data_IF_729199569651
#
_entry.id   IF_729199569651
#
_cell.length_a   1.000
_cell.length_b   1.000
_cell.length_c   1.000
_cell.angle_alpha   90.00
_cell.angle_beta   90.00
_cell.angle_gamma   90.00
#
_symmetry.space_group_name_H-M   'P 1'
#
loop_
_entity.id
_entity.type
_entity.pdbx_description
1 polymer ?
#
# COMPACT_ATOMS: atom_id res chain seq x y z
N UNK A 1 14.69 9.49 13.89
CA UNK A 1 13.43 10.07 13.29
C UNK A 1 12.51 8.96 14.20
N UNK A 2 12.33 8.98 15.46
CA UNK A 2 11.31 8.25 16.30
C UNK A 2 9.92 7.29 15.30
N UNK A 3 9.78 6.35 15.32
CA UNK A 3 7.98 5.89 14.63
C UNK A 3 6.90 6.64 15.25
N UNK A 4 6.94 7.16 16.34
CA UNK A 4 6.67 8.48 16.97
C UNK A 4 6.06 9.79 16.20
N UNK A 5 6.99 10.07 15.41
CA UNK A 5 7.36 11.23 14.62
C UNK A 5 6.69 11.23 13.87
N UNK A 6 6.90 9.83 12.82
CA UNK A 6 6.15 10.01 11.23
C UNK A 6 4.49 9.77 11.69
N UNK A 7 4.03 9.09 12.36
CA UNK A 7 2.84 9.02 12.69
C UNK A 7 2.16 10.70 13.00
N UNK A 8 2.59 10.96 14.04
CA UNK A 8 2.29 12.35 14.68
C UNK A 8 2.33 12.94 13.47
N UNK A 9 3.21 13.16 12.23
CA UNK A 9 3.50 14.02 10.98
C UNK A 9 1.95 13.61 10.20
N UNK A 10 1.71 12.44 10.21
CA UNK A 10 0.53 12.41 9.01
C UNK A 10 -0.68 12.51 9.86
N UNK A 11 -0.93 12.43 11.51
CA UNK A 11 -1.85 12.83 11.80
C UNK A 11 -2.19 14.70 11.71
N UNK A 12 -0.95 14.98 12.05
CA UNK A 12 -0.65 16.58 11.60
C UNK A 12 -1.34 17.13 10.26
N UNK A 13 -0.66 16.47 9.47
CA UNK A 13 -0.79 16.06 7.90
C UNK A 13 -2.81 16.79 7.80
N UNK A 14 -3.44 15.50 8.35
CA UNK A 14 -4.59 15.49 8.55
C UNK A 14 -5.69 16.62 9.39
N UNK A 15 -5.40 16.90 10.08
CA UNK A 15 -5.23 18.26 10.99
C UNK A 15 -5.45 19.30 10.48
N UNK A 16 -3.83 19.87 9.47
CA UNK A 16 -4.19 20.29 8.42
C UNK A 16 -5.28 20.51 7.66
N UNK A 17 -5.39 19.41 6.85
CA UNK A 17 -6.57 19.37 5.68
C UNK A 17 -7.60 19.64 6.01
N UNK A 18 -8.02 19.19 7.21
CA UNK A 18 -9.61 19.26 7.94
C UNK A 18 -9.80 20.63 8.23
N UNK A 19 -8.57 21.51 8.78
CA UNK A 19 -8.69 22.62 8.88
C UNK A 19 -8.85 23.70 7.57
N UNK A 20 -8.32 23.18 6.90
CA UNK A 20 -8.37 24.04 5.21
C UNK A 20 -9.71 23.52 4.21
N UNK A 21 -9.88 22.41 5.03
CA UNK A 21 -11.52 22.05 3.90
C UNK A 21 -12.88 22.88 4.42
N UNK A 22 -12.80 23.23 6.41
CA UNK A 22 -13.51 23.68 7.46
C UNK A 22 -14.04 25.29 6.30
N UNK A 23 -12.17 25.74 6.48
CA UNK A 23 -11.94 27.52 6.24
C UNK A 23 -12.20 27.58 4.66
N UNK A 24 -11.58 26.66 4.24
CA UNK A 24 -11.56 27.06 2.33
C UNK A 24 -10.14 27.88 2.38
N UNK A 25 -10.22 27.92 0.64
CA UNK A 25 -8.61 28.54 -0.01
C UNK A 25 -8.22 29.97 0.00
N UNK A 26 -9.55 30.91 0.22
CA UNK A 26 -9.72 32.26 0.88
C UNK A 26 -9.19 32.33 1.69
N UNK A 27 -9.37 31.73 2.91
CA UNK A 27 -8.95 32.17 4.65
C UNK A 27 -7.50 31.43 4.35
N UNK A 28 -6.75 31.06 3.51
CA UNK A 28 -5.22 30.36 3.53
C UNK A 28 -4.64 30.94 4.32
N UNK A 29 -4.31 32.19 4.18
CA UNK A 29 -3.68 33.36 4.95
C UNK A 29 -3.90 33.31 6.47
N UNK A 30 -5.13 32.84 6.43
CA UNK A 30 -5.42 33.03 8.39
C UNK A 30 -5.28 31.64 9.01
N UNK A 31 -5.24 30.76 8.04
CA UNK A 31 -4.43 29.45 8.59
C UNK A 31 -3.23 28.93 9.22
N UNK A 32 -3.22 28.40 10.36
CA UNK A 32 -1.65 27.71 10.89
C UNK A 32 -2.13 26.32 10.46
N UNK A 33 -1.23 26.40 9.08
CA UNK A 33 -0.97 24.70 8.84
C UNK A 33 0.18 24.29 8.61
N UNK A 34 1.00 23.98 9.91
CA UNK A 34 2.36 23.74 9.96
C UNK A 34 2.85 22.57 8.88
N UNK A 35 2.21 21.59 8.94
CA UNK A 35 2.27 19.80 8.44
C UNK A 35 2.00 20.46 6.57
N UNK A 36 1.27 20.86 6.92
CA UNK A 36 0.57 21.15 5.15
C UNK A 36 1.93 22.18 4.54
N UNK A 37 2.86 23.10 5.06
CA UNK A 37 3.21 24.05 4.99
C UNK A 37 4.72 23.28 4.83
N UNK A 38 4.60 22.70 5.82
CA UNK A 38 5.87 21.52 5.88
C UNK A 38 6.27 20.63 4.37
N UNK A 39 5.38 20.04 4.12
CA UNK A 39 5.20 19.36 2.73
C UNK A 39 5.13 20.44 1.73
N UNK A 40 4.57 20.89 1.59
CA UNK A 40 4.61 22.85 0.72
C UNK A 40 6.31 22.88 0.08
N UNK A 41 6.56 23.05 1.25
CA UNK A 41 7.58 23.75 0.77
C UNK A 41 8.71 23.03 -0.40
N UNK A 42 8.84 24.48 -0.91
CA UNK A 42 9.90 24.02 -2.25
C UNK A 42 9.26 22.96 -3.39
N UNK A 43 8.11 22.61 -3.06
CA UNK A 43 6.97 22.41 -4.24
C UNK A 43 6.94 22.99 -5.89
N UNK A 44 6.48 24.10 -5.30
CA UNK A 44 6.52 24.74 -7.23
C UNK A 44 7.80 25.66 -6.80
N UNK A 45 8.70 24.80 -8.10
CA UNK A 45 9.73 25.90 -8.67
C UNK A 45 9.67 27.07 -9.60
N UNK A 46 8.68 27.68 -9.60
CA UNK A 46 8.23 29.39 -10.04
C UNK A 46 8.64 29.86 -9.35
N UNK A 47 9.03 29.88 -8.65
CA UNK A 47 9.53 30.89 -6.95
C UNK A 47 8.46 31.84 -6.00
N UNK A 48 7.32 31.41 -6.39
CA UNK A 48 6.01 31.94 -5.54
C UNK A 48 6.46 30.87 -4.18
N UNK A 49 6.30 31.85 -2.77
CA UNK A 49 6.41 31.17 -1.43
C UNK A 49 5.01 30.95 -0.94
N UNK A 50 4.77 30.14 -0.36
CA UNK A 50 3.76 30.07 0.96
C UNK A 50 2.44 29.24 0.43
N UNK A 51 1.29 30.32 0.14
CA UNK A 51 0.27 29.84 -0.14
C UNK A 51 0.00 29.57 -1.43
N UNK A 52 0.87 29.45 -2.25
CA UNK A 52 0.66 29.19 -3.64
C UNK A 52 1.33 27.96 -3.67
N UNK A 53 2.46 27.93 -2.97
CA UNK A 53 2.98 26.29 -2.47
C UNK A 53 2.46 24.98 -2.67
N UNK A 54 1.57 25.63 -1.46
CA UNK A 54 0.37 24.48 -0.83
C UNK A 54 -0.93 24.24 -1.98
N UNK A 55 -0.95 25.33 -2.98
CA UNK A 55 -2.39 25.05 -3.80
C UNK A 55 -1.65 24.30 -4.81
N UNK A 56 -0.60 24.78 -5.30
CA UNK A 56 -0.01 23.52 -6.25
C UNK A 56 0.33 22.27 -5.70
N UNK A 57 0.55 22.07 -4.65
CA UNK A 57 0.93 20.77 -3.84
C UNK A 57 -0.60 20.11 -4.26
N UNK A 58 -1.33 20.91 -3.53
CA UNK A 58 -2.99 20.14 -3.56
C UNK A 58 -3.41 19.63 -4.81
N UNK A 59 -3.21 20.87 -5.80
CA UNK A 59 -3.72 20.75 -7.27
C UNK A 59 -2.68 19.25 -7.75
N UNK A 60 -1.65 19.14 -7.54
CA UNK A 60 -0.34 17.99 -7.91
C UNK A 60 -1.26 16.73 -7.41
N UNK A 61 -1.73 16.50 -6.18
CA UNK A 61 -2.21 15.85 -5.39
C UNK A 61 -3.59 15.36 -5.99
N UNK A 62 -4.25 16.27 -6.46
CA UNK A 62 -5.29 15.62 -6.46
C UNK A 62 -5.12 14.84 -8.13
N UNK A 63 -4.29 15.63 -8.87
CA UNK A 63 -4.40 15.16 -10.18
C UNK A 63 -3.45 13.31 -10.00
N UNK A 64 -3.19 12.87 -8.90
CA UNK A 64 -2.62 12.07 -8.48
C UNK A 64 -3.56 10.98 -8.22
N UNK A 65 -4.89 11.31 -7.91
CA UNK A 65 -6.32 10.65 -7.60
C UNK A 65 -6.88 9.85 -8.66
N UNK A 66 -7.71 8.87 -9.11
CA UNK A 66 -7.75 8.36 -10.01
C UNK A 66 -9.04 9.12 -10.58
N UNK A 67 -9.26 9.42 -12.03
CA UNK A 67 -9.87 10.41 -12.31
C UNK A 67 -11.46 9.74 -12.09
N UNK A 68 -12.42 10.62 -12.20
CA UNK A 68 -13.94 10.26 -11.53
C UNK A 68 -14.36 10.61 -10.22
N UNK A 69 -15.10 10.44 -9.69
CA UNK A 69 -15.82 10.57 -8.32
C UNK A 69 -14.77 11.01 -7.36
N UNK A 70 -13.89 10.43 -7.21
CA UNK A 70 -12.87 10.48 -5.87
C UNK A 70 -12.22 12.10 -6.11
N UNK A 71 -11.56 12.17 -7.70
CA UNK A 71 -10.95 13.54 -7.89
C UNK A 71 -11.56 14.09 -7.85
N UNK A 72 -12.98 14.50 -8.55
CA UNK A 72 -13.76 15.72 -8.46
C UNK A 72 -14.34 15.56 -7.03
N UNK A 73 -14.62 14.84 -6.59
CA UNK A 73 -15.11 15.16 -4.85
C UNK A 73 -14.29 15.86 -4.48
N UNK A 74 -12.78 15.55 -4.28
CA UNK A 74 -11.32 16.05 -3.70
C UNK A 74 -11.12 17.52 -4.35
N UNK A 75 -12.03 17.41 -5.57
CA UNK A 75 -11.71 18.79 -5.89
C UNK A 75 -12.61 20.55 -5.51
N UNK A 76 -13.85 19.64 -5.78
CA UNK A 76 -14.82 19.94 -4.44
C UNK A 76 -14.81 20.15 -3.38
N UNK A 77 -14.58 19.39 -2.35
CA UNK A 77 -13.58 19.55 -1.25
C UNK A 77 -13.14 20.51 -1.05
N UNK A 78 -11.51 21.03 -1.73
CA UNK A 78 -11.48 21.82 -0.68
C UNK A 78 -11.13 22.95 -1.79
N UNK A 79 -12.49 23.09 -2.43
CA UNK A 79 -12.06 24.76 -3.71
C UNK A 79 -11.41 24.31 -4.93
N UNK A 80 -10.92 23.42 -5.63
CA UNK A 80 -10.23 23.42 -6.29
C UNK A 80 -10.67 23.53 -7.73
N UNK A 81 -11.83 23.24 -7.26
CA UNK A 81 -12.59 22.72 -8.59
C UNK A 81 -13.15 24.37 -9.12
N UNK A 82 -13.35 24.45 -10.57
CA UNK A 82 -13.16 26.22 -11.43
C UNK A 82 -14.64 26.57 -10.75
N UNK A 83 -14.28 28.14 -10.25
CA UNK A 83 -15.35 28.61 -10.01
C UNK A 83 -15.98 28.45 -8.54
N UNK A 84 -15.02 27.25 -8.03
CA UNK A 84 -15.21 26.91 -6.27
C UNK A 84 -14.63 27.54 -5.40
N UNK A 85 -13.71 28.06 -5.73
CA UNK A 85 -12.64 28.78 -5.05
C UNK A 85 -13.30 29.70 -3.53
N UNK A 86 -14.59 29.96 -3.38
CA UNK A 86 -14.90 31.05 -2.82
C UNK A 86 -16.19 30.49 -1.74
N UNK A 87 -16.52 28.91 -2.50
CA UNK A 87 -18.24 28.47 -1.79
C UNK A 87 -17.40 28.34 -0.94
N UNK A 88 -18.63 28.56 0.41
CA UNK A 88 -18.50 28.07 1.57
C UNK A 88 -18.79 26.34 1.93
N UNK A 89 -17.70 26.05 2.62
CA UNK A 89 -17.66 24.55 3.26
C UNK A 89 -19.13 23.82 3.10
N UNK A 90 -19.99 24.24 3.71
CA UNK A 90 -21.19 23.38 3.34
C UNK A 90 -21.99 23.19 2.04
N UNK A 91 -21.73 24.25 1.05
CA UNK A 91 -22.08 24.01 -0.44
C UNK A 91 -20.67 23.34 -1.30
N UNK A 92 -20.08 23.42 -0.35
CA UNK A 92 -18.91 22.53 -1.29
C UNK A 92 -18.91 20.82 -1.14
N UNK A 93 -19.36 20.94 0.40
CA UNK A 93 -19.93 19.11 0.90
C UNK A 93 -20.86 18.97 0.09
N UNK A 94 -21.58 19.91 0.24
CA UNK A 94 -23.12 18.98 -0.47
C UNK A 94 -23.11 18.31 -2.11
N UNK A 95 -22.10 19.96 -3.35
CA UNK A 95 -21.95 19.29 -4.11
C UNK A 95 -20.88 17.82 -4.32
N UNK A 96 -19.77 17.97 -3.56
CA UNK A 96 -19.10 16.63 -3.23
C UNK A 96 -19.69 15.17 -3.03
N UNK A 97 -20.85 15.33 -2.13
CA UNK A 97 -21.80 14.31 -1.99
C UNK A 97 -22.71 13.61 -3.11
N UNK A 98 -23.11 14.95 -4.05
CA UNK A 98 -23.90 14.67 -4.83
C UNK A 98 -23.44 13.27 -5.89
N UNK A 99 -21.42 14.13 -6.27
CA UNK A 99 -21.28 12.99 -7.14
C UNK A 99 -21.25 11.05 -6.56
N UNK A 100 -21.11 11.47 -5.26
CA UNK A 100 -21.81 9.84 -4.57
C UNK A 100 -22.81 9.27 -4.72
N UNK A 101 -23.87 10.06 -4.99
CA UNK A 101 -25.54 9.95 -4.78
C UNK A 101 -25.88 9.80 -3.21
N UNK A 102 -25.46 10.45 -2.29
CA UNK A 102 -25.27 10.50 -1.13
C UNK A 102 -26.07 11.39 -0.43
N UNK A 103 -26.13 11.55 0.53
CA UNK A 103 -26.75 12.66 1.67
C UNK A 103 -25.37 13.43 2.61
N UNK A 104 -25.92 14.69 2.21
CA UNK A 104 -24.39 15.77 2.64
C UNK A 104 -23.64 14.92 4.48
N UNK A 105 -24.82 14.72 5.21
CA UNK A 105 -24.36 13.58 6.32
C UNK A 105 -23.44 12.81 6.07
N UNK A 106 -24.33 11.67 5.42
CA UNK A 106 -23.45 10.91 4.94
C UNK A 106 -22.15 10.67 4.49
N UNK A 107 -22.28 11.62 3.55
CA UNK A 107 -20.77 12.06 2.90
C UNK A 107 -19.72 12.39 3.42
N UNK A 108 -19.83 13.36 4.73
CA UNK A 108 -19.40 13.79 5.91
C UNK A 108 -18.66 12.65 7.25
N UNK A 109 -19.58 11.39 7.73
CA UNK A 109 -19.47 10.67 8.34
C UNK A 109 -17.86 9.68 7.55
N UNK A 110 -18.42 9.63 6.49
CA UNK A 110 -17.75 8.22 5.54
C UNK A 110 -16.88 8.99 4.55
N UNK A 111 -17.38 9.29 3.12
CA UNK A 111 -16.73 9.90 1.92
C UNK A 111 -15.83 10.79 2.21
N UNK A 112 -15.90 11.97 2.87
CA UNK A 112 -15.48 13.22 2.81
C UNK A 112 -13.86 12.63 3.80
N UNK A 113 -14.04 12.01 4.77
CA UNK A 113 -12.53 11.18 5.21
C UNK A 113 -11.83 10.31 4.61
N UNK A 114 -12.62 9.70 3.87
CA UNK A 114 -11.63 8.79 2.73
C UNK A 114 -11.30 9.76 1.88
N UNK A 115 -11.57 10.91 1.70
CA UNK A 115 -11.59 11.65 0.62
C UNK A 115 -9.73 12.23 1.56
N UNK A 116 -10.35 13.48 2.19
CA UNK A 116 -8.68 13.43 3.13
C UNK A 116 -7.90 12.69 3.17
N UNK A 117 -8.17 11.76 3.57
CA UNK A 117 -7.00 10.80 3.99
C UNK A 117 -6.44 10.21 2.54
N UNK A 118 -7.42 10.22 1.55
CA UNK A 118 -6.95 9.72 0.31
C UNK A 118 -5.72 11.45 -0.38
N UNK A 119 -6.20 12.37 -0.04
CA UNK A 119 -5.24 13.84 -0.14
C UNK A 119 -3.98 13.78 0.50
N UNK A 120 -4.47 13.42 1.53
CA UNK A 120 -2.89 13.32 2.63
C UNK A 120 -1.75 12.60 2.24
N UNK A 121 -2.25 11.14 1.54
CA UNK A 121 -1.37 10.20 1.29
C UNK A 121 -0.46 10.61 -0.28
N UNK A 122 -1.16 11.23 -1.24
CA UNK A 122 -0.78 11.69 -2.70
C UNK A 122 0.07 12.81 -2.12
N UNK A 123 -0.16 13.56 -1.07
CA UNK A 123 0.96 14.91 -0.81
C UNK A 123 1.85 13.99 -0.04
N UNK A 124 2.19 13.03 0.61
CA UNK A 124 3.07 12.31 1.12
C UNK A 124 3.71 11.37 0.03
N UNK A 125 3.19 10.90 -0.97
CA UNK A 125 3.65 10.06 -2.43
C UNK A 125 4.20 11.17 -2.79
N UNK A 126 3.81 12.18 -3.54
CA UNK A 126 4.61 13.63 -4.05
C UNK A 126 5.78 13.89 -3.23
N UNK A 127 5.62 13.96 -1.88
CA UNK A 127 7.28 14.66 -0.90
C UNK A 127 7.77 13.30 -0.49
N UNK A 128 7.51 12.36 -1.38
CA UNK A 128 8.53 10.95 -1.44
C UNK A 128 9.69 11.54 -2.80
N UNK A 129 11.20 11.38 -2.59
CA UNK A 129 11.81 11.84 -3.61
C UNK A 129 11.06 10.30 -4.36
N UNK A 130 10.95 11.37 -5.75
CA UNK A 130 10.46 10.20 -6.98
C UNK A 130 11.73 9.25 -7.28
N UNK A 131 11.47 8.34 -7.68
CA UNK A 131 12.50 7.22 -8.01
C UNK A 131 12.91 8.15 -9.20
N UNK A 132 14.26 8.18 -9.02
CA UNK A 132 15.07 8.45 -9.90
C UNK A 132 15.63 7.42 -11.05
N UNK A 133 15.04 7.71 -12.17
CA UNK A 133 15.06 6.21 -13.14
C UNK A 133 16.72 6.05 -12.84
N UNK A 134 16.59 4.35 -12.40
CA UNK A 134 17.48 4.00 -11.87
C UNK A 134 17.06 3.01 -10.26
N UNK A 135 16.43 1.64 -10.50
CA UNK A 135 16.37 1.22 -9.46
C UNK A 135 17.72 0.65 -8.35
N UNK A 136 17.85 1.22 -7.05
CA UNK A 136 18.89 0.74 -6.82
C UNK A 136 18.28 -0.11 -5.97
N UNK A 137 18.56 -1.67 -6.10
CA UNK A 137 18.11 -2.79 -4.96
C UNK A 137 17.89 -1.72 -3.70
N UNK A 138 16.76 -2.44 -3.18
CA UNK A 138 16.01 -2.49 -1.28
C UNK A 138 17.48 -3.33 -1.07
N UNK A 139 18.58 -2.93 -0.27
CA UNK A 139 19.05 -3.90 0.52
C UNK A 139 18.48 -4.24 1.86
N UNK A 140 18.89 -5.46 2.16
CA UNK A 140 18.08 -5.91 3.44
C UNK A 140 18.59 -5.34 4.61
N UNK A 141 17.74 -4.60 5.71
CA UNK A 141 18.52 -3.66 6.57
C UNK A 141 18.57 -4.93 8.21
N UNK A 142 18.35 -6.69 7.94
CA UNK A 142 18.85 -7.34 9.12
C UNK A 142 18.33 -8.27 8.22
N UNK A 143 19.48 -9.47 9.18
CA UNK A 143 18.91 -10.95 8.62
C UNK A 143 19.08 -11.42 10.31
N UNK A 144 17.20 -11.63 10.21
CA UNK A 144 17.10 -12.54 11.81
C UNK A 144 17.35 -13.44 11.46
N UNK A 145 18.51 -14.79 12.68
CA UNK A 145 18.25 -15.84 12.64
C UNK A 145 17.23 -16.45 12.35
N UNK A 146 16.58 -17.86 11.74
CA UNK A 146 15.98 -18.80 12.60
C UNK A 146 16.49 -19.31 14.35
N UNK A 147 15.49 -19.92 14.89
CA UNK A 147 15.74 -20.25 16.63
C UNK A 147 16.96 -21.51 16.25
N UNK A 148 16.66 -22.60 15.10
CA UNK A 148 17.42 -23.25 14.80
C UNK A 148 18.45 -22.67 14.04
N UNK A 149 19.90 -22.57 14.27
CA UNK A 149 21.41 -21.85 13.31
C UNK A 149 21.33 -22.28 11.72
N UNK A 150 20.68 -23.51 11.92
CA UNK A 150 20.77 -24.72 10.53
C UNK A 150 19.73 -23.91 9.13
N UNK A 151 19.12 -23.51 9.96
CA UNK A 151 17.88 -22.33 8.74
C UNK A 151 18.72 -21.71 7.98
N UNK A 152 18.12 -20.90 6.97
CA UNK A 152 18.93 -20.02 6.29
C UNK A 152 18.05 -18.71 7.13
N UNK A 153 18.60 -17.46 7.33
CA UNK A 153 18.18 -16.37 8.28
C UNK A 153 17.02 -15.89 7.30
N UNK A 154 16.24 -15.33 7.81
CA UNK A 154 14.97 -14.57 7.36
C UNK A 154 15.81 -13.11 7.08
N UNK A 155 15.10 -12.21 5.63
CA UNK A 155 15.79 -11.48 5.54
C UNK A 155 15.09 -10.12 6.03
N UNK A 156 14.68 -9.16 6.27
CA UNK A 156 14.12 -7.74 7.18
C UNK A 156 14.21 -7.05 5.75
N UNK A 157 13.71 -6.45 5.06
CA UNK A 157 13.43 -5.18 4.22
C UNK A 157 13.07 -4.08 4.73
N UNK A 158 13.20 -2.81 5.31
CA UNK A 158 12.88 -1.70 5.21
C UNK A 158 12.58 -0.61 3.99
N UNK A 159 11.44 -0.66 3.46
CA UNK A 159 11.03 0.15 2.45
C UNK A 159 9.78 -0.66 1.52
N UNK A 160 9.12 -0.50 0.13
CA UNK A 160 8.07 -0.46 -0.28
C UNK A 160 8.64 -2.43 -0.95
N UNK A 161 7.71 -3.29 -0.74
CA UNK A 161 8.10 -4.39 -1.20
C UNK A 161 8.28 -4.04 -2.87
N UNK A 162 7.97 -3.30 -3.46
CA UNK A 162 7.73 -3.32 -4.84
C UNK A 162 9.30 -2.88 -5.18
N UNK A 163 10.20 -2.28 -4.44
CA UNK A 163 11.39 -2.23 -4.57
C UNK A 163 12.46 -3.18 -4.20
N UNK A 164 11.89 -4.39 -3.72
CA UNK A 164 12.89 -5.48 -3.06
C UNK A 164 13.18 -6.23 -4.49
N UNK A 165 14.60 -6.37 -4.40
CA UNK A 165 15.08 -7.00 -5.93
C UNK A 165 16.04 -8.13 -5.23
N UNK A 166 16.84 -9.04 -6.27
CA UNK A 166 17.58 -10.56 -5.73
C UNK A 166 16.59 -11.01 -5.39
N UNK A 167 14.75 -11.28 -5.24
CA UNK A 167 13.75 -12.24 -5.08
C UNK A 167 13.11 -12.85 -6.11
N UNK A 168 12.59 -14.09 -6.29
CA UNK A 168 12.20 -14.61 -7.22
C UNK A 168 10.23 -14.13 -6.97
N UNK A 169 10.00 -14.15 -6.13
CA UNK A 169 8.75 -14.10 -6.09
C UNK A 169 8.03 -13.23 -4.63
N UNK A 170 6.94 -12.35 -5.16
CA UNK A 170 6.84 -11.30 -3.92
C UNK A 170 5.25 -11.75 -4.03
N UNK A 171 4.88 -11.41 -2.65
CA UNK A 171 3.57 -11.95 -2.04
C UNK A 171 3.05 -10.49 -2.23
N UNK A 172 1.50 -10.64 -2.52
CA UNK A 172 0.77 -9.53 -2.19
C UNK A 172 -0.35 -10.28 -1.12
N UNK A 173 -0.56 -9.07 -0.54
CA UNK A 173 -1.58 -9.43 0.75
C UNK A 173 -3.29 -8.86 -0.24
N UNK A 174 -3.91 -9.45 -0.08
CA UNK A 174 -4.72 -9.53 -0.40
C UNK A 174 -6.52 -9.80 0.04
N UNK A 175 -7.54 -9.30 -0.51
CA UNK A 175 -8.86 -9.43 0.03
C UNK A 175 -9.09 -11.04 -0.41
N UNK A 176 -10.55 -11.30 0.20
CA UNK A 176 -10.80 -13.38 -0.15
C UNK A 176 -11.97 -12.95 -1.16
N UNK A 177 -11.96 -12.07 -1.81
CA UNK A 177 -12.47 -11.59 -3.27
C UNK A 177 -11.17 -11.89 -4.61
N UNK A 178 -9.91 -11.94 -3.80
CA UNK A 178 -9.01 -11.59 -4.81
C UNK A 178 -8.95 -10.99 -6.20
N UNK A 179 -9.31 -9.59 -5.26
CA UNK A 179 -9.32 -7.90 -5.82
C UNK A 179 -8.73 -7.32 -5.78
N UNK A 180 -7.34 -6.91 -6.45
CA UNK A 180 -6.29 -6.32 -6.17
C UNK A 180 -7.31 -4.49 -5.54
N UNK A 181 -6.61 -4.25 -4.73
CA UNK A 181 -6.43 -2.83 -4.27
C UNK A 181 -6.54 -1.76 -5.55
N UNK A 182 -7.43 -0.68 -5.50
CA UNK A 182 -7.11 0.34 -6.40
C UNK A 182 -5.67 0.58 -7.12
N UNK A 183 -4.99 1.35 -8.00
CA UNK A 183 -3.56 1.27 -8.16
C UNK A 183 -3.67 3.16 -7.71
N UNK A 184 -4.41 3.61 -7.10
CA UNK A 184 -3.63 4.86 -6.43
C UNK A 184 -3.50 4.91 -5.00
N UNK A 185 -3.90 3.42 -4.06
CA UNK A 185 -3.97 2.93 -2.73
C UNK A 185 -2.96 2.85 -2.36
N UNK A 186 -2.54 3.04 -1.08
CA UNK A 186 -1.52 2.90 -0.08
C UNK A 186 -0.78 1.40 0.14
N UNK A 187 -1.82 0.46 0.08
CA UNK A 187 -1.86 -0.82 0.30
C UNK A 187 -0.59 -1.32 -0.51
N UNK A 188 -0.32 -3.02 -0.31
CA UNK A 188 1.16 -3.64 -0.35
C UNK A 188 0.32 -3.99 -1.88
N UNK A 189 -0.81 -4.52 -2.04
CA UNK A 189 -1.52 -4.86 -3.18
C UNK A 189 -1.68 -3.75 -4.20
N UNK A 190 -1.77 -1.80 -4.00
CA UNK A 190 -2.12 -1.06 -5.09
C UNK A 190 -0.69 -1.11 -5.33
N UNK A 191 0.42 -0.86 -5.09
CA UNK A 191 1.64 -0.70 -4.67
C UNK A 191 2.30 -1.91 -5.59
N UNK A 192 1.88 -3.37 -5.54
CA UNK A 192 2.49 -4.14 -6.34
C UNK A 192 1.71 -4.04 -7.84
N UNK A 193 0.51 -3.85 -7.79
CA UNK A 193 -0.22 -3.19 -8.89
C UNK A 193 0.13 -2.56 -10.00
N UNK A 194 0.37 -1.06 -9.57
CA UNK A 194 0.84 0.04 -10.19
C UNK A 194 2.72 -0.54 -10.53
N UNK A 195 3.46 -1.30 -9.91
CA UNK A 195 4.72 -1.71 -9.99
C UNK A 195 4.96 -3.10 -11.42
N UNK A 196 3.69 -3.94 -11.13
CA UNK A 196 3.82 -4.71 -12.10
C UNK A 196 2.77 -3.97 -13.59
N UNK A 197 2.55 -2.93 -13.38
CA UNK A 197 1.80 -2.50 -14.51
C UNK A 197 2.67 -2.18 -15.97
N UNK A 198 2.47 -2.78 -16.82
CA UNK A 198 3.50 -2.59 -18.15
C UNK A 198 3.02 -0.65 -18.51
N UNK A 199 3.92 -0.16 -18.94
CA UNK A 199 4.42 1.28 -19.29
C UNK A 199 4.92 1.47 -20.87
N UNK A 200 4.72 2.37 -21.39
CA UNK A 200 5.34 3.25 -22.57
C UNK A 200 6.23 3.67 -21.87
N UNK A 201 7.50 4.52 -22.55
CA UNK A 201 8.31 5.30 -22.53
C UNK A 201 7.45 6.89 -22.06
N UNK A 202 6.41 7.14 -22.41
CA UNK A 202 5.50 8.19 -22.03
C UNK A 202 5.04 8.31 -20.38
N UNK A 203 5.23 6.81 -19.32
CA UNK A 203 4.80 6.65 -18.54
C UNK A 203 3.33 6.10 -18.05
N UNK A 204 2.58 5.84 -19.61
CA UNK A 204 0.73 5.67 -19.86
C UNK A 204 0.90 3.90 -19.59
N UNK A 205 0.20 3.49 -18.72
CA UNK A 205 -0.13 2.29 -18.64
C UNK A 205 -0.88 1.59 -19.78
N UNK A 206 -0.10 0.55 -20.63
CA UNK A 206 -0.46 -0.32 -21.53
C UNK A 206 -1.68 -1.28 -20.80
N UNK A 207 -0.90 -1.70 -20.00
CA UNK A 207 -0.92 -3.45 -19.29
C UNK A 207 -1.37 -3.43 -18.07
N UNK A 208 -2.13 -3.34 -17.12
CA UNK A 208 -2.53 -3.81 -15.64
C UNK A 208 -2.76 -4.94 -15.54
N UNK A 209 -1.14 -5.71 -16.21
CA UNK A 209 -1.08 -7.12 -15.71
C UNK A 209 -0.99 -8.05 -15.27
N UNK A 210 -0.65 -7.31 -13.32
CA UNK A 210 -1.87 -8.11 -12.47
C UNK A 210 -2.85 -8.13 -12.35
N UNK A 211 -3.38 -6.98 -12.40
CA UNK A 211 -5.20 -7.71 -12.46
C UNK A 211 -5.50 -8.05 -12.70
N UNK A 212 -5.56 -8.38 -14.82
CA UNK A 212 -5.89 -8.70 -15.54
C UNK A 212 -5.82 -10.31 -14.94
N UNK A 213 -4.33 -10.57 -14.60
CA UNK A 213 -4.15 -11.82 -14.81
C UNK A 213 -4.87 -12.65 -13.30
N UNK A 214 -4.87 -11.84 -12.52
CA UNK A 214 -5.69 -12.82 -11.08
C UNK A 214 -6.87 -12.50 -11.36
N UNK A 215 -7.51 -11.54 -12.57
CA UNK A 215 -8.58 -11.71 -12.83
C UNK A 215 -9.24 -13.19 -13.62
N UNK A 216 -8.36 -13.46 -14.49
CA UNK A 216 -8.67 -14.39 -15.11
C UNK A 216 -8.04 -15.53 -14.29
N UNK A 217 -7.16 -15.84 -13.40
CA UNK A 217 -7.40 -17.09 -12.29
C UNK A 217 -8.20 -16.93 -11.74
N UNK A 218 -9.00 -16.21 -10.91
CA UNK A 218 -10.28 -16.38 -10.49
C UNK A 218 -11.61 -17.31 -11.21
N UNK A 219 -12.04 -16.55 -12.33
CA UNK A 219 -12.41 -17.02 -13.41
C UNK A 219 -11.96 -18.35 -13.88
N UNK A 220 -11.00 -19.19 -13.68
CA UNK A 220 -10.76 -20.29 -13.76
C UNK A 220 -11.04 -21.40 -12.72
N UNK A 221 -10.54 -20.81 -11.18
CA UNK A 221 -10.59 -21.46 -10.26
C UNK A 221 -11.45 -21.24 -9.17
N UNK A 222 -12.33 -20.21 -9.14
CA UNK A 222 -13.28 -19.77 -8.31
C UNK A 222 -14.55 -18.84 -8.91
N UNK A 223 -15.32 -18.70 -8.20
CA UNK A 223 -16.38 -18.05 -8.74
C UNK A 223 -16.32 -16.73 -9.02
N UNK A 224 -15.91 -15.95 -9.66
CA UNK A 224 -16.07 -14.19 -9.96
C UNK A 224 -17.59 -13.62 -8.82
N UNK A 225 -16.93 -12.99 -8.32
CA UNK A 225 -17.81 -11.76 -7.01
C UNK A 225 -18.03 -12.53 -5.51
N UNK A 226 -17.37 -14.35 -5.67
CA UNK A 226 -17.92 -14.64 -4.38
C UNK A 226 -16.07 -14.71 -3.64
N UNK A 227 -16.31 -15.08 -2.39
CA UNK A 227 -15.04 -15.30 -1.71
C UNK A 227 -14.16 -16.31 -1.51
N UNK A 228 -13.40 -16.32 -1.61
CA UNK A 228 -12.36 -17.84 -1.87
C UNK A 228 -12.13 -18.08 -0.39
N UNK A 229 -11.72 -19.11 0.12
CA UNK A 229 -11.36 -19.42 1.36
C UNK A 229 -10.37 -18.52 2.23
N UNK A 230 -9.76 -18.34 3.50
CA UNK A 230 -8.95 -17.30 3.66
C UNK A 230 -7.69 -18.22 3.34
N UNK A 231 -6.53 -17.58 3.48
CA UNK A 231 -5.26 -18.44 2.94
C UNK A 231 -5.34 -18.71 1.58
N UNK A 232 -6.17 -18.74 0.56
CA UNK A 232 -6.38 -19.52 -0.51
C UNK A 232 -5.15 -18.48 -1.38
N UNK A 233 -3.89 -18.99 -2.59
CA UNK A 233 -3.10 -18.18 -3.04
C UNK A 233 -3.37 -18.71 -4.37
N UNK A 234 -2.84 -17.37 -5.24
CA UNK A 234 -2.75 -17.46 -6.81
C UNK A 234 -2.03 -16.48 -7.03
N UNK A 235 -1.35 -17.11 -8.78
CA UNK A 235 -0.41 -17.04 -9.06
C UNK A 235 -0.91 -16.33 -10.35
N UNK A 236 0.26 -14.90 -10.39
CA UNK A 236 0.50 -13.99 -11.52
C UNK A 236 1.70 -14.40 -12.28
N UNK A 237 1.49 -13.65 -13.14
CA UNK A 237 3.24 -13.54 -13.90
C UNK A 237 3.88 -11.66 -13.24
N UNK A 238 4.92 -11.43 -14.02
CA UNK A 238 5.89 -10.19 -13.00
C UNK A 238 5.33 -8.68 -13.36
N UNK A 239 4.51 -8.81 -14.90
CA UNK A 239 4.59 -7.84 -15.35
C UNK A 239 5.73 -6.87 -15.82
N UNK A 240 5.86 -5.54 -15.63
CA UNK A 240 6.95 -4.74 -15.42
C UNK A 240 8.05 -5.34 -13.99
N UNK A 241 7.61 -5.94 -12.88
CA UNK A 241 8.30 -6.31 -11.80
C UNK A 241 9.92 -7.13 -12.21
N UNK A 242 9.40 -7.74 -13.21
CA UNK A 242 10.34 -8.77 -13.97
C UNK A 242 11.77 -7.75 -14.20
N UNK A 243 11.75 -6.83 -14.72
CA UNK A 243 13.16 -5.42 -14.58
C UNK A 243 14.25 -5.72 -13.31
N UNK A 244 12.96 -5.91 -11.92
CA UNK A 244 13.63 -6.40 -10.81
C UNK A 244 14.34 -7.48 -10.47
N UNK A 245 13.63 -8.46 -11.35
CA UNK A 245 14.28 -9.90 -11.42
C UNK A 245 13.30 -10.41 -10.64
N UNK A 246 11.94 -9.73 -10.62
CA UNK A 246 11.12 -10.56 -9.77
C UNK A 246 10.48 -11.52 -11.18
N UNK A 247 9.41 -12.73 -11.03
CA UNK A 247 9.41 -13.87 -11.55
C UNK A 247 8.27 -14.79 -11.44
N UNK A 248 7.32 -13.74 -10.48
CA UNK A 248 6.26 -14.37 -10.02
C UNK A 248 5.76 -13.45 -9.22
N UNK A 249 4.68 -13.01 -8.63
CA UNK A 249 3.75 -12.59 -7.65
C UNK A 249 2.35 -13.45 -7.60
N UNK A 250 2.70 -13.63 -6.30
CA UNK A 250 1.85 -14.52 -5.76
C UNK A 250 0.67 -13.65 -4.82
N UNK A 251 -0.50 -13.72 -4.98
CA UNK A 251 -1.76 -12.72 -4.41
C UNK A 251 -2.20 -13.78 -3.12
N UNK A 252 -2.21 -13.55 -2.07
CA UNK A 252 -2.60 -14.55 -0.72
C UNK A 252 -4.00 -13.54 -0.29
N UNK A 253 -4.88 -14.77 -0.28
CA UNK A 253 -6.04 -13.91 0.48
C UNK A 253 -6.43 -14.26 1.90
N UNK A 254 -5.42 -12.95 2.25
CA UNK A 254 -5.40 -12.57 3.87
C UNK A 254 -6.88 -11.86 4.25
N UNK A 255 -7.49 -10.87 3.43
CA UNK A 255 -8.30 -9.81 4.19
C UNK A 255 -9.68 -10.40 3.94
N UNK A 256 -10.56 -10.69 4.95
CA UNK A 256 -11.80 -10.55 4.97
C UNK A 256 -12.50 -9.16 5.04
N UNK A 257 -13.36 -9.31 4.49
CA UNK A 257 -14.43 -7.78 4.66
C UNK A 257 -15.83 -8.37 5.47
N UNK A 258 -16.23 -7.97 6.29
CA UNK A 258 -17.44 -8.23 7.10
C UNK A 258 -18.38 -7.10 7.75
N UNK A 259 -19.29 -7.14 8.24
CA UNK A 259 -19.72 -6.08 8.57
C UNK A 259 -19.65 -4.78 10.12
N UNK A 260 -18.16 -5.43 10.40
CA UNK A 260 -17.65 -4.40 11.29
C UNK A 260 -16.51 -3.87 9.96
N UNK A 261 -16.54 -3.79 9.04
CA UNK A 261 -14.57 -3.93 8.49
C UNK A 261 -14.43 -5.02 7.63
N UNK A 262 -12.48 -4.59 7.52
CA UNK A 262 -11.43 -5.76 7.46
C UNK A 262 -11.14 -6.32 8.90
N UNK A 263 -10.89 -7.89 8.54
CA UNK A 263 -10.26 -8.47 9.25
C UNK A 263 -8.96 -9.15 8.61
N UNK A 264 -7.94 -9.98 9.33
CA UNK A 264 -7.28 -10.45 9.49
C UNK A 264 -6.55 -11.45 10.53
N UNK A 265 -6.99 -13.06 10.28
CA UNK A 265 -6.89 -13.84 11.59
C UNK A 265 -5.45 -14.53 11.37
N UNK A 266 -4.79 -14.42 12.47
CA UNK A 266 -3.52 -15.45 12.59
C UNK A 266 -3.41 -16.89 11.78
N UNK A 267 -4.62 -17.37 12.25
CA UNK A 267 -4.68 -18.73 11.27
C UNK A 267 -4.52 -18.41 9.36
N UNK A 268 -5.16 -17.36 9.17
CA UNK A 268 -4.95 -16.75 7.78
C UNK A 268 -3.86 -16.71 7.39
N UNK A 269 -3.04 -15.92 7.84
CA UNK A 269 -1.39 -15.65 7.45
C UNK A 269 -0.95 -16.89 7.46
N UNK A 270 -0.92 -17.62 8.28
CA UNK A 270 -0.35 -18.97 8.75
C UNK A 270 -0.61 -20.35 7.07
N UNK A 271 -1.51 -20.28 7.07
CA UNK A 271 -2.79 -20.99 5.70
C UNK A 271 -2.03 -20.42 4.46
N UNK A 272 -1.56 -18.89 4.40
CA UNK A 272 -0.60 -18.24 3.32
C UNK A 272 0.37 -18.62 3.28
N UNK A 273 0.84 -18.38 4.13
CA UNK A 273 2.12 -19.17 4.04
C UNK A 273 2.16 -20.32 3.81
N UNK A 274 1.93 -21.38 3.83
CA UNK A 274 2.09 -22.96 3.79
C UNK A 274 1.45 -22.82 2.15
N UNK A 275 0.15 -22.37 2.03
CA UNK A 275 -0.10 -22.34 0.26
C UNK A 275 0.72 -21.37 -0.58
N UNK A 276 1.64 -20.39 -0.21
CA UNK A 276 2.71 -19.99 -0.96
C UNK A 276 3.93 -20.84 -1.31
N UNK A 277 4.46 -21.74 -0.42
CA UNK A 277 5.32 -22.82 -0.26
C UNK A 277 5.07 -23.72 -0.83
N UNK A 278 4.14 -24.21 -0.92
CA UNK A 278 3.02 -25.40 -1.45
C UNK A 278 3.22 -24.58 -3.00
N UNK A 279 2.91 -23.48 -3.45
CA UNK A 279 3.04 -23.10 -4.79
C UNK A 279 4.13 -23.16 -5.75
N UNK A 280 4.82 -22.33 -4.53
CA UNK A 280 6.40 -22.01 -5.02
C UNK A 280 7.03 -23.58 -5.18
N UNK A 281 6.74 -24.49 -4.36
CA UNK A 281 7.63 -25.75 -4.61
C UNK A 281 7.14 -26.43 -6.12
N UNK A 282 5.72 -26.35 -6.50
CA UNK A 282 5.32 -26.86 -7.22
C UNK A 282 5.50 -26.08 -8.82
N UNK A 283 5.57 -24.66 -8.88
CA UNK A 283 6.47 -23.98 -10.08
C UNK A 283 7.64 -23.97 -10.35
N UNK A 284 8.69 -24.57 -8.71
CA UNK A 284 10.16 -24.66 -8.89
C UNK A 284 11.42 -24.25 -9.81
N UNK A 285 10.33 -25.62 -10.37
CA UNK A 285 11.27 -26.44 -11.81
C UNK A 285 11.15 -26.21 -12.99
N UNK A 286 9.80 -25.66 -12.81
CA UNK A 286 9.20 -24.98 -14.64
C UNK A 286 10.44 -23.51 -14.63
N UNK A 287 10.86 -23.22 -13.89
CA UNK A 287 11.74 -22.32 -14.42
C UNK A 287 13.24 -22.45 -14.70
N UNK A 288 14.15 -21.45 -15.06
CA UNK A 288 15.51 -21.72 -15.32
C UNK A 288 16.50 -20.44 -14.75
N UNK A 289 17.28 -20.33 -13.42
CA UNK A 289 17.40 -21.07 -12.83
C UNK A 289 15.85 -21.45 -11.83
N UNK A 290 15.68 -22.30 -11.02
CA UNK A 290 14.24 -22.59 -10.56
C UNK A 290 14.54 -21.67 -9.67
N UNK A 291 13.07 -21.15 -9.45
CA UNK A 291 12.71 -20.34 -8.06
C UNK A 291 13.04 -20.81 -7.01
N UNK A 292 13.70 -19.77 -6.18
CA UNK A 292 14.45 -19.97 -4.73
C UNK A 292 14.42 -19.17 -3.94
N UNK A 293 13.58 -17.93 -4.10
CA UNK A 293 13.95 -16.96 -2.84
C UNK A 293 11.99 -16.16 -3.45
N UNK A 294 11.50 -16.03 -1.32
CA UNK A 294 10.08 -15.49 -1.43
C UNK A 294 10.20 -14.31 -0.80
N UNK A 295 9.44 -12.86 -1.06
CA UNK A 295 9.30 -11.71 -0.03
C UNK A 295 8.36 -12.08 0.32
N UNK A 296 7.61 -11.85 1.28
CA UNK A 296 6.48 -11.37 2.04
C UNK A 296 5.90 -10.18 3.06
N UNK A 297 5.19 -9.83 2.49
CA UNK A 297 4.66 -7.93 2.98
C UNK A 297 4.20 -8.98 4.45
N UNK A 298 3.97 -7.74 5.57
CA UNK A 298 4.20 -7.97 6.77
C UNK A 298 2.62 -7.94 7.10
N UNK A 299 1.77 -9.04 6.99
CA UNK A 299 0.53 -9.05 6.47
C UNK A 299 -0.46 -8.36 7.85
N UNK A 300 -1.54 -7.82 7.36
CA UNK A 300 -2.42 -7.18 8.36
C UNK A 300 -2.11 -6.13 8.92
N UNK A 301 -1.07 -5.41 8.62
CA UNK A 301 -0.44 -4.12 9.18
C UNK A 301 -0.66 -2.97 7.92
N UNK A 302 -1.32 -2.65 7.84
CA UNK A 302 -1.48 -1.63 6.33
C UNK A 302 -2.88 -0.70 7.12
N UNK A 303 -3.38 0.13 5.94
CA UNK A 303 -4.43 1.03 6.22
C UNK A 303 -4.96 1.87 7.96
N UNK A 304 -5.31 0.04 8.40
CA UNK A 304 -6.20 -0.02 9.66
C UNK A 304 -6.00 -0.60 10.51
N UNK A 305 -4.39 -1.13 10.47
CA UNK A 305 -3.66 -2.05 10.94
C UNK A 305 -4.46 -3.16 11.95
N UNK A 306 -5.04 -3.79 11.48
CA UNK A 306 -6.56 -4.76 11.82
C UNK A 306 -5.79 -5.73 12.93
N UNK A 307 -4.88 -5.95 13.12
CA UNK A 307 -4.23 -6.83 14.29
C UNK A 307 -2.81 -6.03 14.85
N UNK A 308 -2.42 -6.37 15.73
CA UNK A 308 -0.96 -5.57 16.67
C UNK A 308 -0.22 -6.45 15.55
N UNK A 309 1.03 -5.35 15.60
CA UNK A 309 2.15 -6.03 14.85
C UNK A 309 3.22 -7.15 15.36
N UNK A 310 3.06 -7.17 16.92
CA UNK A 310 3.31 -8.41 17.14
C UNK A 310 3.02 -9.37 17.04
N UNK A 311 2.05 -9.72 16.73
CA UNK A 311 0.96 -11.04 16.50
C UNK A 311 1.07 -11.53 15.22
N UNK A 312 0.96 -10.41 14.32
CA UNK A 312 1.12 -10.53 12.41
C UNK A 312 2.46 -11.02 12.34
N UNK A 313 3.50 -10.52 13.38
CA UNK A 313 4.69 -11.37 12.89
C UNK A 313 5.39 -12.61 13.49
N UNK A 314 4.60 -13.15 14.74
CA UNK A 314 4.38 -13.97 15.37
C UNK A 314 4.02 -14.92 14.40
N UNK A 315 2.84 -14.94 13.72
CA UNK A 315 2.04 -15.55 12.84
C UNK A 315 2.55 -16.28 11.62
N UNK A 316 3.21 -14.55 10.96
CA UNK A 316 3.90 -14.69 9.57
C UNK A 316 5.17 -16.28 9.94
N UNK A 317 6.03 -15.25 11.37
CA UNK A 317 7.42 -16.45 11.85
C UNK A 317 6.58 -17.89 12.05
N UNK A 318 6.21 -17.91 12.51
CA UNK A 318 5.90 -19.50 12.86
C UNK A 318 5.26 -20.15 11.98
N UNK A 319 4.75 -20.04 11.11
CA UNK A 319 4.66 -19.98 9.71
C UNK A 319 5.88 -20.64 8.23
N UNK A 320 6.89 -19.43 8.18
CA UNK A 320 8.06 -19.77 7.96
C UNK A 320 8.87 -20.58 8.46
N UNK A 321 9.01 -20.55 9.59
CA UNK A 321 9.77 -21.04 10.16
C UNK A 321 8.89 -23.02 9.84
N UNK A 322 8.08 -23.03 10.02
CA UNK A 322 7.39 -24.32 9.96
C UNK A 322 7.93 -25.33 8.35
N UNK A 323 7.58 -23.98 7.74
CA UNK A 323 7.68 -24.49 5.94
C UNK A 323 8.93 -24.35 5.82
N UNK A 324 10.37 -23.75 6.07
CA UNK A 324 11.67 -23.69 6.27
C UNK A 324 12.41 -25.01 7.18
N UNK A 325 11.56 -25.41 7.82
CA UNK A 325 12.41 -27.20 8.27
C UNK A 325 12.06 -28.34 7.30
N UNK A 326 10.69 -28.25 6.43
CA UNK A 326 10.97 -29.31 5.50
C UNK A 326 11.54 -28.44 3.92
N UNK A 327 11.85 -27.29 4.03
CA UNK A 327 12.15 -26.76 2.75
C UNK A 327 13.24 -25.60 3.11
N UNK A 328 14.91 -26.13 3.80
CA UNK A 328 15.95 -25.14 3.84
C UNK A 328 16.16 -24.39 2.50
N UNK A 329 15.72 -24.96 1.51
CA UNK A 329 16.59 -24.59 0.08
C UNK A 329 15.48 -23.11 -0.41
N UNK A 330 14.89 -22.57 0.42
CA UNK A 330 14.38 -21.34 0.10
C UNK A 330 14.59 -20.18 0.72
N UNK A 331 15.35 -19.08 0.08
CA UNK A 331 15.88 -18.26 0.78
C UNK A 331 14.26 -17.28 0.65
N UNK A 332 14.17 -16.46 2.40
CA UNK A 332 12.57 -15.57 2.40
C UNK A 332 13.40 -14.55 3.11
N UNK A 333 12.65 -13.89 2.58
CA UNK A 333 12.77 -12.10 2.85
C UNK A 333 11.72 -11.63 3.31
N UNK A 334 11.00 -10.60 4.55
CA UNK A 334 9.84 -9.90 4.94
C UNK A 334 10.26 -8.46 4.42
N UNK A 335 9.27 -7.93 3.80
CA UNK A 335 9.43 -6.17 3.73
C UNK A 335 8.30 -5.49 4.49
N UNK A 336 8.69 -4.52 4.99
CA UNK A 336 7.75 -3.19 5.82
C UNK A 336 8.02 -1.91 5.01
N UNK A 337 7.58 -1.14 5.08
CA UNK A 337 7.84 0.19 4.90
C UNK A 337 7.94 1.19 6.04
N UNK A 338 7.33 0.52 6.85
CA UNK A 338 7.39 1.14 8.65
C UNK A 338 8.24 0.56 9.42
N UNK A 339 9.08 1.87 9.64
CA UNK A 339 10.39 1.55 10.61
C UNK A 339 10.29 1.33 11.66
N UNK A 340 8.76 1.64 12.60
CA UNK A 340 8.46 1.33 14.15
C UNK A 340 7.66 -0.60 13.78
N UNK A 341 7.31 -0.73 12.55
CA UNK A 341 6.77 -2.20 12.84
C UNK A 341 7.93 -3.20 12.31
N UNK A 342 9.13 -2.47 11.47
CA UNK A 342 10.38 -2.94 11.65
C UNK A 342 10.91 -3.69 12.83
N UNK A 343 11.25 -2.55 13.65
CA UNK A 343 11.28 -2.47 15.56
C UNK A 343 10.86 -3.81 16.37
N UNK A 344 9.21 -3.75 15.62
CA UNK A 344 8.32 -4.67 16.59
C UNK A 344 8.38 -6.09 15.80
N UNK A 345 8.76 -6.32 14.60
CA UNK A 345 9.18 -7.86 14.53
C UNK A 345 10.43 -7.61 14.49
N UNK A 346 11.60 -6.95 14.94
CA UNK A 346 12.89 -7.42 15.16
C UNK A 346 13.07 -8.17 16.79
N UNK A 347 12.14 -7.04 17.49
CA UNK A 347 11.83 -7.28 18.61
C UNK A 347 10.78 -8.84 18.91
N UNK A 348 9.94 -9.04 18.57
CA UNK A 348 8.90 -10.19 18.29
C UNK A 348 10.03 -11.41 17.98
N UNK A 349 10.78 -11.41 16.96
CA UNK A 349 11.32 -12.16 16.36
C UNK A 349 13.12 -12.74 17.46
N UNK A 350 13.12 -11.64 18.24
CA UNK A 350 14.56 -11.82 18.98
C UNK A 350 14.13 -12.33 20.67
N UNK A 351 12.56 -12.19 20.53
CA UNK A 351 12.04 -13.00 22.10
C UNK A 351 11.31 -14.47 21.81
N UNK A 352 11.39 -14.87 20.31
CA UNK A 352 10.94 -15.78 19.99
C UNK A 352 12.16 -16.83 19.16
N UNK A 353 13.39 -16.60 19.71
CA UNK A 353 14.51 -17.32 19.26
C UNK A 353 14.93 -18.33 20.65
#
# INVERSE_FOLDING_TARGET
>A
MTDESLATDHEALLGDLRALRERGLLRLRDLRLPALRAAARGFDRSGHTGHAEIEALLRAALDQLDPGNLREAAAYTFGLAPGTRDWPSVARRRRSAELYGVTPEHFRKQQERDVIAQVAEQIELLRRPAPTGGTTPLPPISAVPFGDPSLPPLLLHLGPIELVSGVDILVSSENVHLEMAKSYGSSVSAALRRAGAVRKPSGEIVDDCLQRELTAWVSRHARPGLAVAPGTVAETGPGDLAGNGIRRVYHAAVVVAGPGGYDVSPDAIRLAVHNVFRLAERERTGFRPPLASICFPLFGTGRRSLLPVPVCAAALWRGIADELAGAPHWSVHVATHNPGHAAQVLETLAVNR
#
